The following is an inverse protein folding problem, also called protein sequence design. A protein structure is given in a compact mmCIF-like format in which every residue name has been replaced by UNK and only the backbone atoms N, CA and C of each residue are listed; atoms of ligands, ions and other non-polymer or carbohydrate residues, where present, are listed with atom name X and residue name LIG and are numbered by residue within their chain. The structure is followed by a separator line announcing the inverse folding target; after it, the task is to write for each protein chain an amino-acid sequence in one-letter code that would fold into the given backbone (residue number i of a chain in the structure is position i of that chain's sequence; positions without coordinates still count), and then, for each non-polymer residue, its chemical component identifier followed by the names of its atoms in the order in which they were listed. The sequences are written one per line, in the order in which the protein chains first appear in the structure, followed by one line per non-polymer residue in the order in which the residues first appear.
data_IF_964561592252
#
_entry.id   IF_964561592252
#
_cell.length_a   1.000
_cell.length_b   1.000
_cell.length_c   1.000
_cell.angle_alpha   90.00
_cell.angle_beta   90.00
_cell.angle_gamma   90.00
#
_symmetry.space_group_name_H-M   'P 1'
#
loop_
_entity.id
_entity.type
_entity.pdbx_description
1 polymer ?
#
# COMPACT_ATOMS: atom_id res chain seq x y z
N UNK A 1 9.84 15.78 -12.66
CA UNK A 1 9.82 16.25 -11.43
C UNK A 1 10.75 16.54 -10.56
N UNK A 2 11.95 15.46 -10.91
CA UNK A 2 13.78 15.66 -10.39
C UNK A 2 14.06 17.17 -11.11
N UNK A 3 13.68 17.27 -12.17
CA UNK A 3 14.55 18.89 -13.21
C UNK A 3 13.63 19.92 -12.09
N UNK A 4 12.63 20.21 -11.20
CA UNK A 4 12.31 21.34 -10.48
C UNK A 4 12.54 21.35 -9.39
N UNK A 5 13.68 20.64 -8.44
CA UNK A 5 14.33 21.26 -7.72
C UNK A 5 13.52 19.90 -6.69
N UNK A 6 12.88 19.11 -6.68
CA UNK A 6 12.50 18.01 -5.93
C UNK A 6 12.94 16.83 -5.75
N UNK A 7 13.25 16.27 -4.29
CA UNK A 7 13.97 15.08 -4.16
C UNK A 7 12.54 13.79 -3.71
N UNK A 8 13.31 12.47 -4.49
CA UNK A 8 12.38 11.33 -4.59
C UNK A 8 12.75 11.17 -2.96
N UNK A 9 11.80 10.60 -2.16
CA UNK A 9 11.88 9.85 -1.17
C UNK A 9 10.73 8.25 -1.45
N UNK A 10 11.68 7.16 -1.52
CA UNK A 10 10.74 6.13 -1.80
C UNK A 10 10.61 5.76 0.04
N UNK A 11 8.90 5.26 0.00
CA UNK A 11 8.78 4.75 1.45
C UNK A 11 8.35 3.06 1.21
N UNK A 12 8.58 2.34 2.30
CA UNK A 12 7.95 1.04 1.89
C UNK A 12 6.29 1.16 2.05
N UNK A 13 5.70 0.07 1.45
CA UNK A 13 3.69 -0.07 1.74
C UNK A 13 3.00 -0.42 2.35
N UNK A 14 3.76 -0.36 3.94
CA UNK A 14 2.93 -0.79 4.41
C UNK A 14 2.79 0.27 5.43
N UNK A 15 1.83 0.32 6.42
CA UNK A 15 0.83 1.79 7.13
C UNK A 15 0.10 0.86 8.07
N UNK A 16 0.00 1.83 9.07
CA UNK A 16 -0.77 1.58 10.65
C UNK A 16 -2.10 2.40 10.21
N UNK A 17 -3.00 2.07 10.28
CA UNK A 17 -4.78 1.42 10.28
C UNK A 17 -4.78 3.58 10.83
N UNK A 18 -4.10 3.65 11.99
CA UNK A 18 -3.70 4.76 12.83
C UNK A 18 -3.68 6.20 12.01
N UNK A 19 -3.09 5.61 10.97
CA UNK A 19 -2.61 7.00 10.08
C UNK A 19 -3.29 7.58 9.76
N UNK A 20 -4.65 6.81 8.69
CA UNK A 20 -5.77 7.53 8.52
C UNK A 20 -6.49 8.15 9.39
N UNK A 21 -6.09 7.70 10.53
CA UNK A 21 -7.35 8.95 11.61
C UNK A 21 -6.57 10.05 11.90
N UNK A 22 -4.68 10.13 12.13
CA UNK A 22 -3.95 11.17 12.00
C UNK A 22 -4.06 11.84 10.51
N UNK A 23 -4.52 11.81 9.38
CA UNK A 23 -5.43 12.39 8.02
C UNK A 23 -6.36 12.88 8.27
N UNK A 24 -6.86 12.62 9.28
CA UNK A 24 -8.19 13.22 9.57
C UNK A 24 -9.50 12.79 8.62
N UNK A 25 -9.21 11.04 7.86
CA UNK A 25 -10.49 11.21 7.07
C UNK A 25 -11.42 10.55 7.70
N UNK A 26 -12.62 10.94 7.25
CA UNK A 26 -13.55 10.31 7.62
C UNK A 26 -13.80 9.01 7.97
N UNK A 27 -14.59 7.63 8.66
CA UNK A 27 -14.45 6.49 8.77
C UNK A 27 -14.96 5.65 7.11
N UNK A 28 -15.71 6.13 6.89
CA UNK A 28 -16.17 5.66 5.68
C UNK A 28 -15.38 6.14 4.07
N UNK A 29 -14.62 6.20 4.42
CA UNK A 29 -13.50 7.50 3.46
C UNK A 29 -12.84 5.93 2.74
N UNK A 30 -13.18 6.31 1.23
CA UNK A 30 -12.55 5.13 0.38
C UNK A 30 -10.78 4.34 0.60
N UNK A 31 -10.37 5.75 0.97
CA UNK A 31 -8.74 5.52 0.99
C UNK A 31 -8.56 4.21 2.65
N UNK A 32 -9.73 4.01 3.54
CA UNK A 32 -9.17 3.75 5.17
C UNK A 32 -9.71 1.74 4.45
N UNK A 33 -10.64 1.65 2.75
CA UNK A 33 -10.22 0.40 2.51
C UNK A 33 -9.21 -0.07 2.31
N UNK A 34 -8.48 -0.86 3.39
CA UNK A 34 -7.06 -1.29 2.99
C UNK A 34 -6.93 -3.10 3.03
N UNK A 35 -6.10 -3.20 1.81
CA UNK A 35 -5.95 -4.74 1.95
C UNK A 35 -4.59 -4.98 3.23
N UNK A 36 -4.94 -5.55 4.16
CA UNK A 36 -4.53 -6.50 5.19
C UNK A 36 -3.44 -7.77 4.76
N UNK A 37 -2.40 -8.16 5.16
CA UNK A 37 -1.33 -8.72 4.88
C UNK A 37 -1.85 -9.89 5.87
N UNK A 38 -1.54 -11.00 5.67
CA UNK A 38 -1.92 -12.43 6.69
C UNK A 38 -0.82 -12.71 7.67
N UNK A 39 0.51 -12.18 6.69
CA UNK A 39 1.65 -12.06 7.50
C UNK A 39 2.38 -11.00 7.35
N UNK A 40 2.25 -10.03 7.99
CA UNK A 40 3.14 -8.49 8.52
C UNK A 40 4.35 -8.81 8.80
N UNK A 41 5.43 -7.84 8.04
CA UNK A 41 6.62 -7.89 9.13
C UNK A 41 6.88 -7.46 9.86
N UNK A 42 5.51 -6.52 10.75
CA UNK A 42 5.33 -5.77 11.78
C UNK A 42 3.92 -5.47 12.12
N UNK A 43 3.76 -6.11 13.49
CA UNK A 43 2.08 -6.19 13.44
C UNK A 43 1.60 -4.79 13.39
N UNK A 44 1.99 -3.57 13.68
CA UNK A 44 1.99 -1.87 13.89
C UNK A 44 1.00 -1.92 12.66
N UNK A 45 2.26 -2.62 11.47
CA UNK A 45 1.73 -1.93 9.95
C UNK A 45 1.10 -2.90 9.31
N UNK A 46 0.08 -3.83 9.36
CA UNK A 46 -0.52 -4.66 8.75
C UNK A 46 -1.20 -4.49 7.68
N UNK A 47 -0.73 -3.49 7.06
CA UNK A 47 -1.72 -2.94 5.96
C UNK A 47 -1.04 -2.39 4.67
N UNK A 48 -1.52 -2.39 3.73
CA UNK A 48 -0.92 -1.81 2.11
C UNK A 48 -1.89 -0.82 2.00
N UNK A 49 -0.35 0.27 1.65
CA UNK A 49 -1.13 1.78 1.47
C UNK A 49 -2.31 1.89 0.23
N UNK A 50 -2.90 2.56 0.42
CA UNK A 50 -3.97 3.17 -0.11
C UNK A 50 -3.40 4.62 -1.30
N UNK A 51 -2.92 4.96 -0.81
CA UNK A 51 -2.28 6.68 -0.87
C UNK A 51 -0.82 6.99 -0.76
N UNK A 52 0.28 7.51 -1.55
CA UNK A 52 1.68 8.14 -0.91
C UNK A 52 1.73 8.69 0.06
N UNK A 53 0.83 9.37 0.03
CA UNK A 53 0.85 10.54 1.37
C UNK A 53 1.15 10.16 2.83
N UNK A 54 0.86 9.13 2.80
CA UNK A 54 1.37 8.45 4.50
C UNK A 54 3.07 8.86 4.63
N UNK A 55 3.71 7.68 3.91
CA UNK A 55 4.67 8.27 2.96
C UNK A 55 5.85 9.06 3.28
N UNK A 56 4.85 9.67 2.55
CA UNK A 56 5.70 10.97 2.03
C UNK A 56 5.85 12.11 3.29
N UNK A 57 4.32 12.44 4.09
CA UNK A 57 4.52 12.81 5.27
C UNK A 57 5.18 12.78 6.30
N UNK A 58 5.52 11.04 6.38
CA UNK A 58 6.38 10.06 7.49
C UNK A 58 7.93 10.76 6.95
N UNK A 59 7.87 11.12 5.88
CA UNK A 59 9.21 11.36 5.26
C UNK A 59 9.41 12.58 5.87
N UNK A 60 8.50 13.78 5.37
CA UNK A 60 8.69 15.13 5.90
C UNK A 60 9.31 15.00 7.38
N UNK A 61 8.30 14.74 8.04
CA UNK A 61 8.33 15.07 9.51
C UNK A 61 9.89 14.09 9.89
N UNK A 62 10.32 13.46 9.79
CA UNK A 62 11.57 12.76 9.70
C UNK A 62 12.74 13.70 9.62
N UNK A 63 12.67 14.61 8.63
CA UNK A 63 13.44 15.45 7.78
C UNK A 63 13.18 16.57 8.90
N UNK A 64 12.31 17.19 9.21
CA UNK A 64 11.83 18.23 9.74
C UNK A 64 12.69 17.80 11.61
N UNK A 65 12.44 17.06 11.68
CA UNK A 65 13.27 16.60 12.97
C UNK A 65 14.70 16.61 13.10
N UNK A 66 14.96 16.86 12.12
CA UNK A 66 16.49 16.72 11.62
C UNK A 66 17.04 18.41 11.20
N UNK A 67 15.91 19.21 11.48
CA UNK A 67 16.39 20.82 11.13
C UNK A 67 16.60 20.78 9.64
N UNK A 68 15.96 19.84 8.64
CA UNK A 68 16.10 20.18 7.39
C UNK A 68 14.74 20.70 7.12
N UNK A 69 14.36 22.18 6.71
CA UNK A 69 13.11 22.70 7.10
C UNK A 69 12.18 23.16 5.69
N UNK A 70 13.29 23.11 4.54
CA UNK A 70 13.44 23.77 3.01
C UNK A 70 13.20 22.01 2.66
N UNK A 71 11.96 21.75 2.30
CA UNK A 71 11.86 20.50 2.15
C UNK A 71 10.90 20.21 -0.03
N UNK A 72 11.41 19.94 -0.76
CA UNK A 72 10.18 19.65 -1.70
C UNK A 72 10.63 18.05 -1.77
N UNK A 73 9.62 17.21 -1.83
CA UNK A 73 9.97 15.78 -1.61
C UNK A 73 8.59 15.18 -2.97
N UNK A 74 9.21 14.25 -3.36
CA UNK A 74 7.97 13.38 -4.22
C UNK A 74 8.43 11.73 -4.08
N UNK A 75 7.60 11.25 -4.14
CA UNK A 75 7.53 9.78 -4.54
C UNK A 75 6.89 9.31 -5.59
N UNK A 76 7.33 8.15 -6.29
CA UNK A 76 6.89 7.29 -7.16
C UNK A 76 6.24 5.99 -6.84
N UNK A 77 5.36 5.41 -7.26
CA UNK A 77 5.01 3.72 -6.45
C UNK A 77 4.03 3.49 -6.77
N UNK A 78 3.85 2.35 -6.10
CA UNK A 78 2.15 1.29 -6.19
C UNK A 78 1.60 1.46 -5.24
N UNK A 79 0.33 1.67 -5.24
CA UNK A 79 -0.83 1.45 -4.31
C UNK A 79 -1.57 0.73 -3.96
N UNK A 80 -2.45 0.21 -3.30
CA UNK A 80 -3.37 -0.59 -3.39
C UNK A 80 -4.82 -0.34 -3.01
N UNK A 81 -5.60 -0.50 -3.83
CA UNK A 81 -6.82 -0.56 -3.67
C UNK A 81 -7.88 -1.85 -4.18
N UNK A 82 -8.34 -2.06 -2.32
CA UNK A 82 -9.29 -3.58 -2.81
C UNK A 82 -10.54 -3.68 -3.83
N UNK A 83 -10.35 -4.42 -4.51
CA UNK A 83 -10.99 -4.45 -5.64
C UNK A 83 -13.09 -5.09 -4.51
N UNK A 84 -13.77 -4.40 -5.14
CA UNK A 84 -15.37 -5.19 -4.07
C UNK A 84 -15.55 -6.42 -4.25
N UNK A 85 -14.99 -7.59 -5.04
CA UNK A 85 -14.97 -8.85 -5.03
C UNK A 85 -13.32 -9.42 -5.22
N UNK A 86 -13.24 -9.52 -3.69
CA UNK A 86 -12.13 -10.58 -3.59
C UNK A 86 -12.51 -12.20 -3.84
N UNK A 87 -11.96 -12.82 -5.09
CA UNK A 87 -12.17 -14.19 -5.17
C UNK A 87 -10.88 -14.97 -4.30
N UNK A 88 -11.25 -15.49 -3.68
CA UNK A 88 -9.92 -16.40 -2.90
C UNK A 88 -9.16 -17.36 -4.35
N UNK A 89 -7.99 -16.51 -4.09
CA UNK A 89 -7.33 -17.45 -4.84
C UNK A 89 -7.64 -19.32 -4.50
N UNK A 90 -8.19 -20.09 -5.62
CA UNK A 90 -7.83 -21.66 -5.17
C UNK A 90 -6.59 -21.99 -5.21
N UNK A 91 -6.02 -22.92 -3.98
CA UNK A 91 -4.95 -23.88 -4.61
C UNK A 91 -5.16 -24.49 -5.52
N UNK A 92 -4.30 -24.50 -6.45
CA UNK A 92 -4.15 -25.51 -7.61
C UNK A 92 -3.65 -27.19 -6.71
N UNK A 93 -3.97 -27.90 -7.49
CA UNK A 93 -3.44 -29.46 -7.66
C UNK A 93 -1.53 -28.85 -7.66
N UNK A 94 -0.97 -29.90 -6.77
CA UNK A 94 1.25 -29.62 -7.28
C UNK A 94 1.35 -31.65 -7.89
N UNK A 95 0.30 -32.29 -7.53
CA UNK A 95 0.47 -33.98 -8.03
C UNK A 95 0.21 -34.02 -9.22
N UNK A 96 -0.72 -33.05 -10.01
CA UNK A 96 -0.64 -33.09 -11.83
C UNK A 96 -0.67 -31.85 -12.18
N UNK A 97 -0.87 -31.79 -13.61
CA UNK A 97 -1.26 -30.70 -14.29
C UNK A 97 -2.62 -30.22 -13.78
N UNK A 98 -2.79 -28.57 -13.59
CA UNK A 98 -3.85 -28.22 -13.60
C UNK A 98 -4.38 -28.35 -14.72
N UNK A 99 -5.84 -28.31 -14.97
CA UNK A 99 -7.05 -28.03 -15.97
C UNK A 99 -6.89 -26.67 -16.48
N UNK A 100 -7.78 -26.43 -17.84
CA UNK A 100 -7.46 -25.52 -17.94
C UNK A 100 -8.92 -24.44 -17.51
N UNK A 101 -9.70 -25.18 -17.07
CA UNK A 101 -10.76 -24.23 -16.01
C UNK A 101 -10.08 -23.82 -14.47
N UNK A 102 -9.44 -24.88 -14.32
CA UNK A 102 -8.54 -24.76 -12.69
C UNK A 102 -7.46 -23.47 -13.37
N UNK A 103 -7.27 -23.29 -14.55
CA UNK A 103 -6.33 -22.03 -14.59
C UNK A 103 -7.18 -20.93 -15.04
N UNK A 104 -8.05 -21.03 -15.61
CA UNK A 104 -9.25 -20.17 -15.97
C UNK A 104 -9.29 -18.97 -14.72
N UNK A 105 -9.75 -20.28 -13.59
CA UNK A 105 -10.81 -19.12 -12.68
C UNK A 105 -9.26 -18.99 -11.57
N UNK A 106 -8.08 -18.95 -11.50
CA UNK A 106 -6.80 -18.68 -11.13
C UNK A 106 -7.03 -17.31 -11.64
N UNK A 107 -6.44 -17.32 -13.44
CA UNK A 107 -6.80 -15.87 -13.85
C UNK A 107 -7.73 -14.82 -13.27
N UNK A 108 -9.00 -15.43 -13.40
CA UNK A 108 -9.93 -14.79 -12.87
C UNK A 108 -9.96 -14.01 -11.45
N UNK A 109 -9.49 -14.60 -10.73
CA UNK A 109 -8.92 -14.08 -9.80
C UNK A 109 -7.84 -13.06 -9.38
N UNK A 110 -6.77 -13.10 -10.17
CA UNK A 110 -5.98 -11.80 -9.92
C UNK A 110 -6.70 -10.33 -10.70
#
# INVERSE_FOLDING_TARGET
VSGAGYVEAPNYPFVSEQVFDQLGLAADDPARRVVRLTNPLSDEEPALRTSLLPGLLGALRRNDGRGSHDLALFETGLVFHPRAEQRKAVRLPVDRRPTDEELAGLDAAL
#
